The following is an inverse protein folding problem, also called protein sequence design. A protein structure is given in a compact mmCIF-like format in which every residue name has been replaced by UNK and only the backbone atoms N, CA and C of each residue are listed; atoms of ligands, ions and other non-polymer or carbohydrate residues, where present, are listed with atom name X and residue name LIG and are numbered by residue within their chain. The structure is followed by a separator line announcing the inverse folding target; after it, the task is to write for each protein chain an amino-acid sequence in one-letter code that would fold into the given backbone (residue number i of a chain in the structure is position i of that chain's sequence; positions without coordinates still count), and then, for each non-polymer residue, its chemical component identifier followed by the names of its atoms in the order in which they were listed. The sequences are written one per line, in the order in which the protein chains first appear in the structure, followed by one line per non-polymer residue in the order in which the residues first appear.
data_IF_429163278051
#
_entry.id   IF_429163278051
#
_cell.length_a   1.000
_cell.length_b   1.000
_cell.length_c   1.000
_cell.angle_alpha   90.00
_cell.angle_beta   90.00
_cell.angle_gamma   90.00
#
_symmetry.space_group_name_H-M   'P 1'
#
loop_
_entity.id
_entity.type
_entity.pdbx_description
1 polymer ?
#
# COMPACT_ATOMS: atom_id res chain seq x y z
N UNK A 1 -17.12 47.09 31.66
CA UNK A 1 -18.49 45.87 31.64
C UNK A 1 -18.71 45.07 33.06
N UNK A 2 -18.38 44.98 34.11
CA UNK A 2 -19.18 44.90 34.96
C UNK A 2 -21.10 44.81 34.95
N UNK A 3 -21.58 43.55 35.01
CA UNK A 3 -22.41 43.38 35.62
C UNK A 3 -22.45 41.68 36.72
N UNK A 4 -22.25 41.58 38.00
CA UNK A 4 -22.98 40.51 38.67
C UNK A 4 -24.53 39.81 38.58
N UNK A 5 -24.72 38.78 38.50
CA UNK A 5 -25.89 38.48 38.40
C UNK A 5 -25.51 37.08 39.91
N UNK A 6 -25.55 37.66 41.22
CA UNK A 6 -25.64 36.94 42.35
C UNK A 6 -27.44 37.34 42.04
N UNK A 7 -28.26 35.86 42.70
CA UNK A 7 -30.22 36.18 43.33
C UNK A 7 -30.82 35.20 42.75
N UNK A 8 -31.25 34.00 43.51
CA UNK A 8 -32.39 33.72 43.69
C UNK A 8 -32.65 32.11 43.26
N UNK A 9 -32.33 31.03 43.46
CA UNK A 9 -33.53 30.09 44.04
C UNK A 9 -33.24 29.85 45.35
N UNK A 10 -33.96 30.16 46.53
CA UNK A 10 -33.69 29.85 47.87
C UNK A 10 -34.86 29.06 47.98
N UNK A 11 -34.70 27.85 49.32
CA UNK A 11 -35.91 27.22 49.68
C UNK A 11 -36.70 26.22 48.98
N UNK A 12 -35.95 25.48 49.08
CA UNK A 12 -36.31 24.08 49.26
C UNK A 12 -36.02 23.18 50.30
N UNK A 13 -35.21 23.47 51.86
CA UNK A 13 -35.67 22.85 52.95
C UNK A 13 -36.84 22.39 53.60
N UNK A 14 -37.02 21.20 52.58
CA UNK A 14 -37.96 20.38 53.54
C UNK A 14 -37.56 20.10 54.86
N UNK A 15 -37.81 20.46 55.69
CA UNK A 15 -37.89 19.95 56.90
C UNK A 15 -38.53 18.58 57.04
N UNK A 16 -37.78 17.50 56.92
CA UNK A 16 -38.03 16.41 57.58
C UNK A 16 -37.51 16.36 58.83
N UNK A 17 -38.68 16.65 59.25
CA UNK A 17 -38.65 16.55 61.45
C UNK A 17 -37.64 15.25 61.57
N UNK A 18 -36.44 15.27 62.55
CA UNK A 18 -36.01 14.58 62.37
C UNK A 18 -36.99 13.59 63.52
N UNK A 19 -37.65 13.03 63.63
CA UNK A 19 -38.37 11.55 64.23
C UNK A 19 -37.26 10.79 64.19
N UNK A 20 -36.68 10.77 65.03
CA UNK A 20 -35.89 10.18 65.82
C UNK A 20 -36.78 8.81 66.31
N UNK A 21 -37.80 8.30 65.67
CA UNK A 21 -38.35 7.01 66.42
C UNK A 21 -36.94 6.22 65.59
N UNK A 22 -36.78 5.51 67.32
CA UNK A 22 -35.85 4.50 67.63
C UNK A 22 -35.87 3.53 67.12
N UNK A 23 -35.53 3.33 65.45
CA UNK A 23 -35.79 2.55 64.46
C UNK A 23 -34.69 1.01 65.35
N UNK A 24 -36.08 -0.23 65.15
CA UNK A 24 -35.08 -1.30 65.63
C UNK A 24 -33.73 -1.57 65.60
N UNK A 25 -33.10 -1.66 65.78
CA UNK A 25 -31.25 -2.01 65.75
C UNK A 25 -31.72 -3.19 64.05
N UNK A 26 -30.98 -2.71 63.11
CA UNK A 26 -31.07 -3.78 61.93
C UNK A 26 -31.24 -4.84 61.98
N UNK A 27 -32.08 -5.67 61.74
CA UNK A 27 -32.11 -6.75 61.88
C UNK A 27 -30.89 -8.07 61.02
N UNK A 28 -30.09 -8.82 61.63
CA UNK A 28 -29.21 -9.43 61.09
C UNK A 28 -28.72 -9.94 59.21
N UNK A 29 -30.49 -9.69 58.73
CA UNK A 29 -31.13 -10.33 57.19
C UNK A 29 -30.87 -8.26 56.61
N UNK A 30 -31.20 -7.30 57.37
CA UNK A 30 -31.53 -6.02 56.77
C UNK A 30 -29.65 -5.65 56.48
N UNK A 31 -28.54 -5.87 57.47
CA UNK A 31 -26.99 -5.76 57.49
C UNK A 31 -26.71 -6.60 56.37
N UNK A 32 -27.16 -7.90 56.22
CA UNK A 32 -26.61 -8.81 55.08
C UNK A 32 -27.35 -8.19 53.82
N UNK A 33 -28.35 -7.46 53.54
CA UNK A 33 -28.84 -6.75 52.47
C UNK A 33 -27.83 -5.35 51.39
N UNK A 34 -28.06 -5.04 52.84
CA UNK A 34 -26.81 -3.76 52.89
C UNK A 34 -25.31 -3.82 52.19
N UNK A 35 -24.90 -5.18 53.14
CA UNK A 35 -23.56 -5.54 52.66
C UNK A 35 -23.60 -6.28 51.17
N UNK A 36 -24.15 -6.92 51.02
CA UNK A 36 -24.77 -7.14 49.39
C UNK A 36 -24.78 -6.02 48.10
N UNK A 37 -25.83 -5.11 49.02
CA UNK A 37 -25.98 -4.36 47.92
C UNK A 37 -24.60 -3.02 47.72
N UNK A 38 -23.57 -3.22 49.11
CA UNK A 38 -22.05 -2.19 48.74
C UNK A 38 -21.21 -3.23 47.51
N UNK A 39 -21.55 -4.29 48.10
CA UNK A 39 -20.90 -5.33 47.08
C UNK A 39 -21.03 -5.23 45.75
N UNK A 40 -22.15 -5.07 45.24
CA UNK A 40 -22.79 -5.20 44.23
C UNK A 40 -22.36 -3.76 43.53
N UNK A 41 -22.58 -2.80 43.81
CA UNK A 41 -22.15 -1.43 43.90
C UNK A 41 -20.85 -0.84 43.62
N UNK A 42 -19.96 -1.96 44.48
CA UNK A 42 -18.09 -1.30 43.85
C UNK A 42 -17.64 -2.57 43.47
N UNK A 43 -18.34 -3.31 43.23
CA UNK A 43 -18.44 -4.30 41.69
C UNK A 43 -18.59 -3.77 40.31
N UNK A 44 -20.08 -2.87 40.17
CA UNK A 44 -20.71 -1.71 39.10
C UNK A 44 -19.11 -0.78 39.00
N UNK A 45 -19.17 -0.30 40.37
CA UNK A 45 -18.20 0.82 40.40
C UNK A 45 -16.66 0.61 39.37
N UNK A 46 -16.41 -0.42 39.56
CA UNK A 46 -15.06 -1.14 39.43
C UNK A 46 -15.14 -1.58 37.45
N UNK A 47 -16.11 -1.70 37.08
CA UNK A 47 -16.44 -2.26 36.23
C UNK A 47 -16.65 -1.00 35.12
N UNK A 48 -17.27 0.32 35.39
CA UNK A 48 -17.42 1.63 34.91
C UNK A 48 -16.17 2.09 35.19
N UNK A 49 -15.36 2.11 35.80
CA UNK A 49 -14.08 2.62 35.91
C UNK A 49 -13.26 1.91 34.85
N UNK A 50 -13.20 0.57 34.75
CA UNK A 50 -12.36 0.44 33.42
C UNK A 50 -12.71 0.87 32.23
N UNK A 51 -14.26 0.56 32.13
CA UNK A 51 -14.91 1.35 30.95
C UNK A 51 -14.85 2.33 30.57
N UNK A 52 -14.31 3.24 31.52
CA UNK A 52 -14.22 4.32 31.33
C UNK A 52 -12.77 4.93 30.92
N UNK A 53 -11.88 4.25 31.42
CA UNK A 53 -10.41 4.29 31.37
C UNK A 53 -9.87 3.70 29.94
N UNK A 54 -10.61 2.36 28.96
CA UNK A 54 -10.75 2.19 27.85
C UNK A 54 -11.28 2.92 26.70
N UNK A 55 -12.45 3.64 27.03
CA UNK A 55 -12.72 4.97 26.00
C UNK A 55 -11.85 6.17 26.08
N UNK A 56 -10.91 6.79 27.13
CA UNK A 56 -10.10 7.75 27.53
C UNK A 56 -9.25 7.39 26.49
N UNK A 57 -8.80 5.90 26.56
CA UNK A 57 -7.25 5.29 26.13
C UNK A 57 -7.47 5.58 24.30
N UNK A 58 -8.72 4.55 24.11
CA UNK A 58 -9.13 4.95 22.63
C UNK A 58 -9.41 6.61 22.07
N UNK A 59 -9.71 7.33 23.04
CA UNK A 59 -9.97 8.77 22.24
C UNK A 59 -8.26 9.62 22.16
N UNK A 60 -7.59 9.12 23.39
CA UNK A 60 -6.20 9.78 23.21
C UNK A 60 -5.19 9.09 22.23
N UNK A 61 -5.67 7.69 21.55
CA UNK A 61 -4.52 7.74 20.68
C UNK A 61 -5.83 7.87 19.27
N UNK A 62 -7.02 8.23 19.26
CA UNK A 62 -6.98 8.87 17.95
C UNK A 62 -6.74 10.40 17.80
N UNK A 63 -6.54 10.73 19.03
CA UNK A 63 -6.31 12.36 18.86
C UNK A 63 -4.78 12.22 18.72
N UNK A 64 -4.09 11.22 18.95
CA UNK A 64 -2.22 11.13 18.51
C UNK A 64 -2.29 10.81 16.87
N UNK A 65 -3.12 10.25 16.47
CA UNK A 65 -3.33 9.69 15.04
C UNK A 65 -3.44 10.82 14.02
N UNK A 66 -5.01 11.59 14.70
CA UNK A 66 -4.99 12.54 13.74
C UNK A 66 -4.53 13.77 14.14
N UNK A 67 -3.52 14.35 15.30
CA UNK A 67 -3.00 15.60 15.20
C UNK A 67 -1.28 15.22 15.03
N UNK A 68 -0.78 13.43 14.89
CA UNK A 68 0.32 13.77 14.02
C UNK A 68 0.80 13.80 12.47
N UNK A 69 1.58 14.70 12.26
CA UNK A 69 1.59 14.83 11.17
C UNK A 69 2.21 13.49 10.36
N UNK A 70 1.21 13.11 9.35
CA UNK A 70 1.44 12.13 8.15
C UNK A 70 2.78 12.07 7.66
N UNK A 71 3.65 11.28 8.24
CA UNK A 71 4.74 11.32 7.55
C UNK A 71 5.14 11.32 6.49
N UNK A 72 5.92 12.43 5.92
CA UNK A 72 5.78 13.09 4.38
C UNK A 72 5.88 11.76 3.34
N UNK A 73 5.08 11.71 2.92
CA UNK A 73 5.07 10.49 1.92
C UNK A 73 6.87 10.24 1.06
N UNK A 74 7.37 9.63 1.35
CA UNK A 74 8.42 9.33 0.38
C UNK A 74 8.40 9.95 -1.43
N UNK A 75 9.10 10.69 -1.21
CA UNK A 75 9.60 10.81 -2.39
C UNK A 75 10.15 10.11 -3.28
N UNK A 76 9.47 9.44 -4.39
CA UNK A 76 9.93 8.08 -5.16
C UNK A 76 10.68 8.57 -6.06
N UNK A 77 11.64 8.06 -6.62
CA UNK A 77 12.89 9.03 -7.54
C UNK A 77 12.51 8.10 -8.73
N UNK A 78 11.99 8.89 -10.15
CA UNK A 78 11.72 8.13 -10.81
C UNK A 78 12.16 8.94 -12.49
N UNK A 79 13.06 7.70 -12.90
CA UNK A 79 13.95 8.00 -14.08
C UNK A 79 13.47 7.30 -15.47
N UNK A 80 13.73 7.74 -16.48
CA UNK A 80 13.23 7.28 -17.55
C UNK A 80 14.67 6.48 -18.32
N UNK A 81 14.95 5.65 -19.22
CA UNK A 81 15.86 5.31 -19.79
C UNK A 81 15.59 5.06 -20.72
N UNK A 82 16.20 5.05 -22.08
CA UNK A 82 15.74 4.66 -23.43
C UNK A 82 17.12 4.86 -24.12
N UNK A 83 16.99 3.76 -24.94
CA UNK A 83 17.93 3.53 -25.73
C UNK A 83 17.27 2.85 -26.91
N UNK A 84 18.03 3.07 -28.82
CA UNK A 84 18.07 2.28 -29.76
C UNK A 84 18.97 1.70 -30.23
N UNK A 85 19.11 0.70 -31.35
CA UNK A 85 19.79 -0.21 -31.90
C UNK A 85 19.55 -0.41 -33.20
N UNK A 86 20.19 0.04 -34.42
CA UNK A 86 20.04 -0.55 -35.72
C UNK A 86 19.84 0.42 -36.59
N UNK A 87 19.18 0.96 -37.37
CA UNK A 87 19.07 1.97 -38.78
C UNK A 87 17.38 1.71 -38.94
N UNK A 88 16.87 2.61 -39.98
CA UNK A 88 15.43 3.11 -39.92
C UNK A 88 14.59 1.82 -40.20
N UNK A 89 15.02 0.93 -41.21
CA UNK A 89 14.70 -0.61 -41.44
C UNK A 89 14.53 -2.02 -41.05
N UNK A 90 16.09 -2.08 -40.05
CA UNK A 90 15.76 -3.00 -39.09
C UNK A 90 16.40 -2.02 -37.67
N UNK A 91 15.42 -2.09 -36.64
CA UNK A 91 15.89 -1.71 -34.89
C UNK A 91 15.16 -2.15 -34.36
N UNK A 92 16.11 -2.24 -32.96
CA UNK A 92 15.20 -2.41 -31.47
C UNK A 92 15.27 -1.24 -30.91
N UNK A 93 14.52 -1.06 -30.02
CA UNK A 93 14.31 0.54 -29.29
C UNK A 93 13.76 0.00 -28.18
N UNK A 94 13.76 0.53 -26.64
CA UNK A 94 13.07 0.63 -25.38
C UNK A 94 13.17 1.27 -24.48
N UNK A 95 12.12 1.94 -24.13
CA UNK A 95 11.81 2.77 -23.43
C UNK A 95 11.59 2.08 -21.81
N UNK A 96 12.25 2.58 -20.52
CA UNK A 96 12.41 1.43 -19.45
C UNK A 96 11.88 3.11 -18.57
N UNK A 97 11.04 2.52 -17.51
CA UNK A 97 10.48 3.69 -16.26
C UNK A 97 11.02 2.85 -14.99
N UNK A 98 12.14 3.79 -14.49
CA UNK A 98 12.60 3.53 -13.03
C UNK A 98 12.23 3.87 -11.93
N UNK A 99 10.96 3.34 -11.16
CA UNK A 99 11.29 3.97 -9.61
C UNK A 99 11.75 3.21 -8.29
N UNK A 100 12.24 4.26 -7.95
CA UNK A 100 13.20 3.92 -6.93
C UNK A 100 14.60 3.00 -7.38
N UNK A 101 15.06 2.80 -8.57
CA UNK A 101 15.91 2.29 -8.99
C UNK A 101 15.41 0.52 -9.69
N UNK A 102 14.06 1.11 -9.48
CA UNK A 102 13.60 -0.74 -9.88
C UNK A 102 12.76 -0.55 -10.61
N UNK A 103 12.69 -1.72 -12.13
CA UNK A 103 11.99 -1.64 -13.47
C UNK A 103 10.39 -1.01 -12.69
N UNK A 104 9.66 -0.40 -13.32
CA UNK A 104 8.37 -0.32 -12.90
C UNK A 104 7.29 -0.25 -14.35
N UNK A 105 7.98 0.44 -15.14
CA UNK A 105 7.29 0.01 -16.56
C UNK A 105 8.44 -0.11 -17.78
N UNK A 106 8.26 -0.87 -18.86
CA UNK A 106 8.89 -1.29 -19.78
C UNK A 106 8.07 -0.96 -21.29
N UNK A 107 8.89 -0.22 -22.48
CA UNK A 107 8.19 -0.91 -23.74
C UNK A 107 8.97 -0.67 -24.65
N UNK A 108 9.10 -1.94 -25.44
CA UNK A 108 9.62 -2.35 -26.26
C UNK A 108 9.07 -2.51 -27.73
N UNK A 109 9.94 -1.68 -28.31
CA UNK A 109 9.84 -1.28 -30.16
C UNK A 109 10.58 -2.37 -30.83
N UNK A 110 10.66 -3.12 -32.26
CA UNK A 110 11.38 -3.34 -32.79
C UNK A 110 10.57 -3.44 -34.56
N UNK A 111 11.52 -2.87 -35.43
CA UNK A 111 11.22 -3.02 -36.98
C UNK A 111 12.45 -3.83 -37.84
N UNK A 112 11.35 -4.50 -38.32
CA UNK A 112 12.17 -5.18 -39.90
C UNK A 112 11.19 -5.27 -40.88
N UNK A 113 11.24 -3.91 -41.24
CA UNK A 113 10.29 -3.89 -42.24
C UNK A 113 9.72 -4.48 -43.26
N UNK A 114 8.66 -4.99 -43.72
CA UNK A 114 7.35 -3.96 -43.74
C UNK A 114 6.98 -4.75 -42.07
N UNK A 115 7.40 -5.50 -41.35
CA UNK A 115 7.31 -6.00 -39.82
C UNK A 115 7.20 -4.70 -39.06
N UNK A 116 6.29 -5.05 -37.51
CA UNK A 116 7.01 -3.98 -36.44
C UNK A 116 6.40 -5.40 -35.11
N UNK A 117 6.99 -4.96 -34.19
CA UNK A 117 6.65 -5.39 -32.64
C UNK A 117 6.25 -4.61 -31.58
N UNK A 118 5.96 -4.51 -30.69
CA UNK A 118 5.12 -3.84 -29.63
C UNK A 118 4.95 -4.22 -28.82
N UNK A 119 5.76 -4.28 -27.51
CA UNK A 119 5.28 -4.96 -26.39
C UNK A 119 5.69 -3.89 -25.06
N UNK A 120 4.25 -3.71 -24.51
CA UNK A 120 4.36 -2.92 -23.41
C UNK A 120 4.35 -3.58 -21.87
N UNK A 121 4.54 -3.26 -20.75
CA UNK A 121 4.50 -4.04 -19.53
C UNK A 121 4.58 -3.00 -18.27
N UNK A 122 3.20 -2.64 -17.71
CA UNK A 122 3.27 -1.81 -16.54
C UNK A 122 3.22 -2.51 -15.34
N UNK A 123 4.12 -2.46 -13.71
CA UNK A 123 3.57 -2.71 -12.85
C UNK A 123 2.31 -2.61 -12.35
N UNK A 124 1.16 -3.33 -11.93
CA UNK A 124 -0.06 -3.47 -11.68
C UNK A 124 -0.71 -3.14 -13.00
N UNK A 125 -0.51 -3.62 -14.13
CA UNK A 125 -1.08 -3.67 -15.43
C UNK A 125 -1.72 -4.89 -15.46
N UNK A 126 -3.21 -4.93 -16.23
CA UNK A 126 -3.24 -6.10 -16.76
C UNK A 126 -2.84 -7.05 -18.05
N UNK A 127 -1.41 -6.39 -18.27
CA UNK A 127 -0.89 -7.41 -19.58
C UNK A 127 -0.01 -8.39 -18.76
N UNK A 128 0.79 -8.07 -17.75
CA UNK A 128 1.75 -8.84 -17.16
C UNK A 128 1.58 -9.04 -15.76
N UNK A 129 2.22 -10.40 -15.20
CA UNK A 129 2.61 -10.57 -13.63
C UNK A 129 3.72 -10.37 -13.75
N UNK A 130 4.09 -9.75 -12.25
CA UNK A 130 5.46 -9.45 -11.55
C UNK A 130 5.72 -10.51 -10.74
N UNK A 131 6.86 -10.92 -10.62
CA UNK A 131 8.09 -11.36 -9.72
C UNK A 131 8.87 -11.34 -9.55
N UNK A 132 9.19 -10.48 -8.32
CA UNK A 132 10.92 -10.05 -7.55
C UNK A 132 11.68 -10.93 -7.22
N UNK A 133 12.58 -11.26 -7.07
CA UNK A 133 13.49 -11.97 -6.83
C UNK A 133 14.80 -11.44 -6.52
N UNK A 134 15.10 -10.62 -5.76
CA UNK A 134 15.99 -10.08 -5.45
C UNK A 134 16.67 -8.59 -6.31
N UNK A 135 17.52 -9.22 -6.83
CA UNK A 135 18.00 -8.14 -8.01
C UNK A 135 17.55 -8.02 -9.67
N UNK A 136 16.56 -9.45 -9.67
CA UNK A 136 16.02 -10.01 -10.83
C UNK A 136 14.45 -9.42 -10.82
N UNK A 137 14.06 -9.49 -11.63
CA UNK A 137 12.76 -9.57 -11.71
C UNK A 137 11.86 -10.55 -12.83
N UNK A 138 11.18 -11.69 -12.93
CA UNK A 138 10.47 -12.00 -13.38
C UNK A 138 8.92 -11.23 -14.27
N UNK A 139 8.72 -11.29 -15.08
CA UNK A 139 7.73 -10.81 -16.06
C UNK A 139 6.73 -12.06 -16.58
N UNK A 140 5.62 -12.27 -16.17
CA UNK A 140 5.14 -13.24 -17.03
C UNK A 140 3.90 -12.58 -18.09
N UNK A 141 4.09 -12.47 -19.22
CA UNK A 141 2.94 -12.13 -20.07
C UNK A 141 1.65 -12.51 -19.88
N UNK A 142 0.60 -12.02 -20.00
CA UNK A 142 -0.67 -12.92 -20.11
C UNK A 142 -0.72 -13.47 -21.18
N UNK A 143 -1.92 -14.86 -20.52
CA UNK A 143 -2.23 -16.09 -21.52
C UNK A 143 -0.69 -17.02 -22.01
N UNK A 144 0.16 -16.91 -20.87
CA UNK A 144 1.40 -17.59 -21.15
C UNK A 144 1.66 -17.34 -22.30
N UNK A 145 2.17 -15.84 -23.30
CA UNK A 145 2.35 -15.67 -23.65
C UNK A 145 4.20 -15.19 -24.01
N UNK A 146 5.15 -15.71 -22.92
CA UNK A 146 6.02 -15.76 -22.51
C UNK A 146 6.71 -15.22 -21.62
N UNK A 147 7.81 -15.02 -21.31
CA UNK A 147 8.60 -14.40 -20.03
C UNK A 147 9.61 -13.64 -20.74
N UNK A 148 9.64 -12.30 -19.38
CA UNK A 148 10.99 -11.37 -19.34
C UNK A 148 11.39 -11.77 -17.80
N UNK A 149 12.79 -11.74 -18.74
CA UNK A 149 14.05 -12.01 -17.18
C UNK A 149 14.23 -10.51 -17.46
N UNK A 150 14.78 -9.88 -16.05
CA UNK A 150 15.28 -8.20 -15.85
C UNK A 150 15.90 -8.24 -15.02
N UNK A 151 17.53 -7.97 -15.21
CA UNK A 151 18.86 -8.28 -14.04
C UNK A 151 18.90 -6.84 -13.81
N UNK A 152 18.83 -5.70 -13.23
CA UNK A 152 19.38 -4.57 -12.93
C UNK A 152 20.52 -4.57 -12.11
N UNK A 153 21.76 -4.17 -12.67
CA UNK A 153 22.53 -3.98 -11.70
C UNK A 153 23.65 -3.14 -12.17
N UNK A 154 24.15 -2.35 -11.36
CA UNK A 154 25.01 -1.29 -11.86
C UNK A 154 24.65 -0.26 -12.75
N UNK A 155 23.81 0.13 -12.88
CA UNK A 155 23.27 0.96 -14.14
C UNK A 155 22.49 0.20 -15.17
N UNK A 156 23.18 -1.01 -15.37
CA UNK A 156 22.74 -1.53 -16.35
C UNK A 156 21.30 -2.93 -16.10
N UNK A 157 20.47 -2.41 -17.01
CA UNK A 157 19.45 -2.93 -17.12
C UNK A 157 19.14 -3.88 -18.62
N UNK A 158 19.44 -5.28 -17.85
CA UNK A 158 19.40 -6.77 -18.98
C UNK A 158 17.60 -7.12 -19.20
N UNK A 159 17.52 -7.45 -20.33
CA UNK A 159 16.06 -7.87 -20.53
C UNK A 159 16.18 -8.99 -21.74
N UNK A 160 15.87 -10.42 -20.70
CA UNK A 160 15.63 -11.49 -21.34
C UNK A 160 14.51 -11.79 -21.83
N UNK A 161 14.26 -12.20 -23.30
CA UNK A 161 13.06 -12.43 -23.92
C UNK A 161 12.84 -13.85 -23.83
N UNK A 162 11.90 -14.36 -23.52
CA UNK A 162 11.99 -16.34 -23.31
C UNK A 162 10.53 -16.55 -24.02
N UNK A 163 10.74 -17.05 -24.88
CA UNK A 163 9.22 -17.63 -25.62
C UNK A 163 7.91 -16.53 -26.09
N UNK A 164 8.48 -15.16 -26.33
CA UNK A 164 7.98 -14.38 -26.53
C UNK A 164 6.47 -14.63 -27.80
N UNK A 165 5.72 -14.34 -27.97
CA UNK A 165 4.97 -14.97 -28.92
C UNK A 165 4.33 -13.72 -30.09
N UNK A 166 4.96 -13.81 -30.89
CA UNK A 166 5.29 -12.60 -32.06
C UNK A 166 3.85 -12.89 -32.58
N UNK A 167 3.20 -13.59 -32.58
CA UNK A 167 1.52 -13.45 -32.85
C UNK A 167 0.57 -12.29 -32.68
N UNK A 168 0.75 -12.51 -31.11
CA UNK A 168 0.07 -11.41 -30.30
C UNK A 168 0.79 -10.03 -30.58
N UNK A 169 1.62 -9.73 -30.22
CA UNK A 169 2.97 -8.12 -30.20
C UNK A 169 3.52 -7.86 -31.55
N UNK A 170 3.43 -8.89 -32.71
CA UNK A 170 4.13 -8.98 -33.88
C UNK A 170 3.07 -8.92 -35.35
N UNK A 171 2.23 -9.87 -34.94
CA UNK A 171 1.15 -10.50 -36.46
C UNK A 171 2.07 -11.13 -36.64
N UNK A 172 2.93 -11.91 -35.96
CA UNK A 172 3.85 -13.26 -37.11
C UNK A 172 3.76 -14.03 -36.21
N UNK A 173 4.12 -15.42 -36.76
CA UNK A 173 4.21 -16.82 -36.43
C UNK A 173 5.96 -16.44 -35.63
N UNK A 174 5.70 -17.41 -35.17
CA UNK A 174 6.72 -17.30 -34.17
C UNK A 174 7.56 -17.20 -32.77
N UNK A 175 8.56 -17.30 -31.84
CA UNK A 175 9.01 -16.74 -30.44
C UNK A 175 9.54 -15.70 -30.61
N UNK A 176 10.07 -14.99 -30.13
CA UNK A 176 11.31 -13.84 -29.64
C UNK A 176 11.84 -14.75 -28.54
N UNK A 177 13.29 -14.68 -28.63
CA UNK A 177 14.31 -14.85 -27.92
C UNK A 177 15.44 -14.17 -27.66
N UNK A 178 15.84 -14.38 -26.70
CA UNK A 178 17.39 -13.29 -26.39
C UNK A 178 18.01 -11.98 -25.74
N UNK A 179 18.57 -11.12 -25.71
CA UNK A 179 18.61 -9.95 -24.74
C UNK A 179 18.28 -8.60 -24.98
N UNK A 180 17.91 -7.69 -24.39
CA UNK A 180 18.22 -6.27 -24.67
C UNK A 180 18.92 -5.65 -23.73
N UNK A 181 19.82 -5.17 -23.47
CA UNK A 181 20.31 -4.15 -22.32
C UNK A 181 20.18 -2.42 -22.68
N UNK A 182 19.87 -2.31 -21.40
CA UNK A 182 19.84 -0.69 -21.60
C UNK A 182 20.69 -0.26 -20.52
N UNK A 183 22.04 0.77 -21.05
CA UNK A 183 22.90 1.08 -19.88
C UNK A 183 22.21 2.64 -19.57
N UNK A 184 21.92 3.01 -18.62
CA UNK A 184 22.28 4.50 -18.09
C UNK A 184 23.17 5.48 -18.52
N UNK A 185 22.75 6.52 -19.14
CA UNK A 185 23.54 7.66 -19.81
C UNK A 185 23.97 7.28 -21.13
N UNK A 186 23.55 5.89 -21.69
CA UNK A 186 23.59 6.07 -23.42
C UNK A 186 22.43 5.49 -23.68
N UNK A 187 22.34 6.04 -25.46
CA UNK A 187 21.34 5.86 -26.09
C UNK A 187 21.35 4.56 -26.90
N UNK A 188 22.51 3.46 -27.66
CA UNK A 188 22.31 2.51 -27.57
C UNK A 188 21.93 1.53 -26.75
N UNK A 189 21.33 0.67 -27.21
CA UNK A 189 21.13 -0.19 -26.60
C UNK A 189 22.32 -1.79 -27.34
N UNK A 190 22.64 -2.77 -26.23
CA UNK A 190 23.19 -4.36 -26.78
C UNK A 190 22.17 -4.78 -26.68
N UNK A 191 21.77 -5.36 -27.78
CA UNK A 191 21.11 -6.46 -28.36
C UNK A 191 21.69 -7.75 -28.73
N UNK A 192 21.17 -9.06 -28.79
CA UNK A 192 21.74 -9.82 -28.82
C UNK A 192 20.40 -11.19 -28.92
N UNK A 193 20.31 -11.92 -29.92
CA UNK A 193 19.52 -13.18 -30.19
C UNK A 193 17.86 -11.90 -30.44
N UNK A 194 17.57 -11.18 -30.25
CA UNK A 194 16.04 -10.47 -30.16
C UNK A 194 15.82 -10.03 -31.78
N UNK A 195 16.89 -9.85 -32.31
CA UNK A 195 16.71 -9.59 -33.92
C UNK A 195 16.96 -10.18 -34.81
N UNK A 196 17.14 -11.91 -34.28
CA UNK A 196 17.66 -12.72 -35.20
C UNK A 196 16.77 -13.68 -36.00
N UNK A 197 15.66 -13.55 -35.32
CA UNK A 197 14.60 -14.44 -35.96
C UNK A 197 14.07 -13.75 -37.38
N UNK A 198 14.16 -14.68 -38.60
CA UNK A 198 13.34 -14.54 -39.29
C UNK A 198 13.37 -15.84 -40.68
N UNK A 199 14.77 -16.83 -39.87
CA UNK A 199 14.96 -17.92 -40.77
C UNK A 199 13.11 -18.64 -40.55
N UNK A 200 12.63 -18.43 -40.78
CA UNK A 200 11.12 -19.34 -41.10
C UNK A 200 11.81 -20.21 -42.94
#
# INVERSE_FOLDING_TARGET
MKRSIVVWCALAFLTVGMAYAKLPPPTEEQKAKAAAAKAKAAKEAKKQAAALAKAQDRVVARYKQSRMPAAPARVRTVERLACLSGNEDRHARIGVELIDGKVNYFAYYSKWKPRTCSIEVKRGGAYGRWEDHGATSRVTLVDGKGVFLIDGKNGSYRFVFRGIDRGRYCGMDGKINGSLTVIRGKSDCIVEGVMDGHAG
#
